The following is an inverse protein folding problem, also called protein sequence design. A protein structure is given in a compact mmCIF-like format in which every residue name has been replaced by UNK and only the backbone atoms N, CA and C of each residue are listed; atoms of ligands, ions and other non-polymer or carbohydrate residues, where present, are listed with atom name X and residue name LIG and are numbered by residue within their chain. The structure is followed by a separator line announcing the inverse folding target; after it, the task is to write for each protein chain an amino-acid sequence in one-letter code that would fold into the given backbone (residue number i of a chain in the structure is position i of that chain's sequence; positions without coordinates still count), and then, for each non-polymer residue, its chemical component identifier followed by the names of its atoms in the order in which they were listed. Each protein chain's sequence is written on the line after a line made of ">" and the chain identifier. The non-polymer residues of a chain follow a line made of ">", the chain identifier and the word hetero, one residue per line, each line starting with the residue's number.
data_IF_910406956954
#
_entry.id   IF_910406956954
#
_cell.length_a   1.000
_cell.length_b   1.000
_cell.length_c   1.000
_cell.angle_alpha   90.00
_cell.angle_beta   90.00
_cell.angle_gamma   90.00
#
_symmetry.space_group_name_H-M   'P 1'
#
loop_
_entity.id
_entity.type
_entity.pdbx_description
1 polymer ?
#
# COMPACT_ATOMS: atom_id res chain seq x y z
N UNK A 1 -7.29 10.19 8.91
CA UNK A 1 -8.31 9.86 8.12
C UNK A 1 -8.60 8.74 7.81
N UNK A 2 -10.09 7.41 7.48
CA UNK A 2 -11.09 6.56 7.77
C UNK A 2 -10.69 6.11 6.15
N UNK A 3 -10.83 4.95 5.89
CA UNK A 3 -10.43 4.48 4.32
C UNK A 3 -11.60 4.70 3.13
N UNK A 4 -12.72 5.31 3.53
CA UNK A 4 -13.60 6.00 2.87
C UNK A 4 -13.44 7.00 2.52
N UNK A 5 -13.19 7.64 3.16
CA UNK A 5 -12.65 9.23 3.25
C UNK A 5 -11.87 9.24 2.26
N UNK A 6 -10.37 8.36 2.67
CA UNK A 6 -9.19 8.00 1.79
C UNK A 6 -9.92 7.79 0.64
N UNK A 7 -11.19 6.94 -0.39
CA UNK A 7 -10.69 6.13 -1.65
C UNK A 7 -11.55 7.65 -1.57
N UNK A 8 -12.46 7.65 -1.06
CA UNK A 8 -13.23 8.94 -1.81
C UNK A 8 -12.55 10.22 -2.15
N UNK A 9 -11.58 10.90 -1.42
CA UNK A 9 -10.51 12.31 -1.84
C UNK A 9 -9.39 11.43 -2.84
N UNK A 10 -8.96 10.33 -3.47
CA UNK A 10 -8.41 9.54 -3.94
C UNK A 10 -8.93 9.07 -5.29
N UNK A 11 -10.54 8.98 -5.14
CA UNK A 11 -11.16 8.70 -6.72
C UNK A 11 -11.86 10.30 -7.13
N UNK A 12 -11.50 11.07 -6.43
CA UNK A 12 -12.06 12.55 -6.91
C UNK A 12 -10.88 13.55 -7.77
N UNK A 13 -9.74 12.70 -7.57
CA UNK A 13 -8.49 13.78 -8.10
C UNK A 13 -8.60 13.37 -9.49
N UNK A 14 -8.63 14.78 -10.10
CA UNK A 14 -8.45 15.41 -11.09
C UNK A 14 -7.30 16.62 -11.13
N UNK A 15 -7.07 16.27 -12.90
CA UNK A 15 -5.78 17.21 -13.51
C UNK A 15 -4.36 16.84 -13.24
N UNK A 16 -3.92 17.52 -12.66
CA UNK A 16 -2.33 17.62 -12.01
C UNK A 16 -1.91 17.33 -11.19
N UNK A 17 -3.81 17.11 -10.37
CA UNK A 17 -3.47 16.40 -8.64
C UNK A 17 -3.25 14.94 -8.72
N UNK A 18 -3.82 14.55 -9.58
CA UNK A 18 -3.93 12.82 -10.41
C UNK A 18 -2.66 12.42 -10.61
N UNK A 19 -1.81 13.34 -11.37
CA UNK A 19 -0.62 13.40 -12.14
C UNK A 19 0.57 13.45 -11.01
N UNK A 20 0.56 14.34 -10.09
CA UNK A 20 1.51 14.24 -8.91
C UNK A 20 0.76 13.72 -7.75
N UNK A 21 -0.09 12.71 -7.38
CA UNK A 21 0.06 11.58 -6.61
C UNK A 21 0.51 10.18 -7.39
N UNK A 22 0.16 10.08 -8.80
CA UNK A 22 0.64 9.26 -9.32
C UNK A 22 2.37 8.79 -9.89
N UNK A 23 2.93 9.55 -9.65
CA UNK A 23 4.79 10.20 -9.39
C UNK A 23 4.68 10.15 -8.14
N UNK A 24 4.53 10.73 -7.29
CA UNK A 24 4.76 10.27 -6.08
C UNK A 24 4.78 9.16 -5.44
N UNK A 25 3.67 8.10 -5.75
CA UNK A 25 3.65 6.58 -5.56
C UNK A 25 4.49 5.99 -6.45
N UNK A 26 5.22 6.70 -7.81
CA UNK A 26 5.90 5.52 -8.52
C UNK A 26 7.23 6.04 -7.62
N UNK A 27 7.53 7.42 -7.42
CA UNK A 27 9.05 7.88 -7.01
C UNK A 27 8.91 6.73 -5.66
N UNK A 28 7.83 6.63 -4.79
CA UNK A 28 8.10 6.04 -3.19
C UNK A 28 8.37 4.56 -3.81
N UNK A 29 7.70 3.61 -4.26
CA UNK A 29 7.30 2.46 -4.82
C UNK A 29 9.36 2.29 -5.01
N UNK A 30 9.20 3.21 -6.24
CA UNK A 30 11.11 2.71 -6.60
C UNK A 30 11.76 3.00 -5.68
N UNK A 31 11.95 4.14 -4.55
CA UNK A 31 12.87 4.15 -3.86
C UNK A 31 12.47 2.90 -2.23
N UNK A 32 11.61 2.24 -2.25
CA UNK A 32 11.54 1.14 -1.79
C UNK A 32 11.87 -0.51 -1.85
N UNK A 33 12.01 -0.40 -3.54
CA UNK A 33 12.58 -1.92 -4.41
C UNK A 33 13.98 -1.38 -4.19
N UNK A 34 14.91 -0.57 -3.92
CA UNK A 34 15.68 -0.74 -3.54
C UNK A 34 16.59 -0.90 -2.38
N UNK A 35 16.72 -1.47 -2.17
CA UNK A 35 17.76 -2.18 -0.55
C UNK A 35 17.72 -1.65 0.60
N UNK A 36 17.38 -1.90 2.01
CA UNK A 36 18.33 -2.10 2.77
C UNK A 36 18.96 -0.42 3.49
N UNK A 37 18.52 -0.15 4.63
CA UNK A 37 19.48 0.81 5.53
C UNK A 37 19.32 1.99 5.10
N UNK A 38 18.52 3.20 5.62
CA UNK A 38 18.45 4.75 5.35
C UNK A 38 17.61 5.47 4.34
N UNK A 39 16.31 4.96 4.73
CA UNK A 39 15.34 5.88 3.86
C UNK A 39 14.93 7.02 4.51
N UNK A 40 14.94 8.26 3.21
CA UNK A 40 14.14 9.20 3.62
C UNK A 40 12.23 9.19 4.52
N UNK A 41 12.27 9.37 5.80
CA UNK A 41 10.77 8.71 6.06
C UNK A 41 10.04 9.41 4.95
N UNK A 42 9.04 8.53 4.69
CA UNK A 42 7.95 8.71 3.51
C UNK A 42 7.21 10.27 3.99
N UNK A 43 6.96 10.61 5.30
CA UNK A 43 7.09 12.27 5.28
C UNK A 43 8.26 13.12 5.00
N UNK A 44 9.41 12.65 4.89
CA UNK A 44 10.64 13.86 4.27
C UNK A 44 10.12 13.98 2.41
N UNK A 45 9.41 12.97 1.98
CA UNK A 45 9.27 12.82 0.67
C UNK A 45 7.68 13.41 0.47
N UNK A 46 6.62 13.21 1.39
CA UNK A 46 5.62 14.44 1.09
C UNK A 46 5.80 15.70 1.14
N UNK A 47 7.13 15.88 2.34
CA UNK A 47 7.26 17.33 2.77
C UNK A 47 8.24 18.58 1.13
N UNK A 48 9.09 17.56 0.51
CA UNK A 48 9.30 17.66 -0.51
C UNK A 48 7.98 18.23 -1.95
N UNK A 49 7.10 17.56 -1.43
CA UNK A 49 6.09 17.31 -2.67
C UNK A 49 4.81 18.58 -2.18
N UNK A 50 5.27 19.06 -0.66
CA UNK A 50 4.07 19.86 -0.14
C UNK A 50 4.02 21.41 -0.44
N UNK A 51 4.36 21.67 -1.39
CA UNK A 51 4.39 23.15 -1.73
C UNK A 51 3.14 23.69 -2.76
N UNK A 52 2.76 22.34 -3.37
CA UNK A 52 1.91 22.27 -4.21
C UNK A 52 0.28 21.64 -3.77
N UNK A 53 0.29 20.95 -3.07
CA UNK A 53 -0.40 19.88 -2.51
C UNK A 53 -1.84 20.57 -1.33
N UNK A 54 -2.96 20.43 -1.78
CA UNK A 54 -4.34 20.85 -0.57
C UNK A 54 -4.00 19.88 0.37
N UNK A 55 -4.07 20.47 2.00
CA UNK A 55 -4.26 19.85 3.13
C UNK A 55 -4.86 18.56 3.80
N UNK A 56 -6.31 18.25 2.53
CA UNK A 56 -6.83 16.84 2.54
C UNK A 56 -6.10 15.85 1.45
N UNK A 57 -5.67 16.41 0.69
CA UNK A 57 -4.71 15.42 -0.33
C UNK A 57 -3.41 14.94 0.43
N UNK A 58 -2.29 15.93 1.08
CA UNK A 58 -1.61 15.28 1.94
C UNK A 58 -1.99 14.20 2.66
N UNK A 59 -3.27 14.77 3.31
CA UNK A 59 -3.21 13.86 4.78
C UNK A 59 -4.14 12.62 4.02
N UNK A 60 -4.49 12.39 3.22
CA UNK A 60 -4.66 11.21 1.83
C UNK A 60 -3.63 10.32 1.63
N UNK A 61 -2.61 11.15 0.90
CA UNK A 61 -1.17 10.59 0.80
C UNK A 61 -0.43 9.74 2.20
N UNK A 62 -0.47 10.95 3.08
CA UNK A 62 -0.13 10.01 4.64
C UNK A 62 -0.67 8.86 5.02
N UNK A 63 -2.23 8.73 5.12
CA UNK A 63 -2.46 7.36 5.23
C UNK A 63 -2.47 6.39 4.24
N UNK A 64 -2.05 6.68 2.98
CA UNK A 64 -1.19 6.19 1.73
C UNK A 64 0.25 4.80 2.66
N UNK A 65 0.60 6.12 2.68
CA UNK A 65 2.63 5.98 2.87
C UNK A 65 1.93 5.17 4.25
N UNK A 66 1.52 5.60 5.53
CA UNK A 66 1.49 4.73 6.93
C UNK A 66 1.02 3.22 6.66
N UNK A 67 0.23 3.01 5.96
CA UNK A 67 -0.49 1.54 5.22
C UNK A 67 0.67 0.96 4.82
N UNK A 68 1.30 1.18 3.94
CA UNK A 68 2.39 0.28 2.94
C UNK A 68 3.19 0.28 3.92
N UNK A 69 3.58 1.33 4.84
CA UNK A 69 4.76 1.34 6.07
C UNK A 69 4.24 -0.35 7.23
N UNK A 70 2.97 -0.30 6.94
CA UNK A 70 2.63 -1.58 7.88
C UNK A 70 2.70 -2.86 7.40
N UNK A 71 2.80 -3.16 5.81
CA UNK A 71 2.81 -4.36 5.20
C UNK A 71 4.07 -4.79 5.28
N UNK A 72 4.89 -6.12 5.36
CA UNK A 72 5.59 -6.83 4.58
C UNK A 72 6.13 -6.29 3.21
N UNK A 73 7.61 -6.36 3.50
CA UNK A 73 8.89 -5.72 2.30
C UNK A 73 8.87 -6.61 1.11
N UNK A 74 9.68 -6.71 0.30
CA UNK A 74 10.47 -7.09 -0.33
C UNK A 74 11.23 -7.93 -0.13
N UNK A 75 11.11 -9.01 -0.23
CA UNK A 75 11.88 -10.48 0.29
C UNK A 75 11.88 -10.48 2.11
N UNK A 76 10.71 -10.02 2.75
CA UNK A 76 10.41 -10.43 3.98
C UNK A 76 9.51 -12.03 3.55
N UNK A 77 9.48 -12.75 4.69
CA UNK A 77 8.84 -13.64 4.84
C UNK A 77 7.28 -13.44 4.88
N UNK A 78 6.23 -13.58 4.21
CA UNK A 78 5.02 -13.62 4.67
C UNK A 78 4.61 -13.64 6.04
N UNK A 79 3.62 -12.62 6.45
CA UNK A 79 3.03 -13.84 7.43
C UNK A 79 2.28 -14.72 7.33
N UNK A 80 1.73 -15.91 8.38
CA UNK A 80 1.72 -16.86 8.20
C UNK A 80 0.28 -16.75 8.25
N UNK A 81 -0.86 -17.26 7.59
CA UNK A 81 -2.30 -16.92 8.11
C UNK A 81 -2.91 -18.32 7.76
N UNK A 82 -4.46 -18.29 8.43
CA UNK A 82 -5.42 -19.18 7.68
C UNK A 82 -6.45 -19.24 7.70
N UNK A 83 -7.24 -19.07 6.40
CA UNK A 83 -8.55 -18.99 5.50
C UNK A 83 -9.14 -20.14 5.91
N UNK A 84 -10.44 -20.00 6.05
CA UNK A 84 -11.48 -21.10 5.65
C UNK A 84 -11.78 -20.49 4.16
N UNK A 85 -11.62 -21.98 3.40
CA UNK A 85 -11.93 -22.00 1.90
C UNK A 85 -13.22 -21.48 1.47
N UNK A 86 -13.91 -20.83 0.80
CA UNK A 86 -14.90 -20.42 0.03
C UNK A 86 -15.93 -21.79 0.05
N UNK A 87 -17.37 -21.67 0.89
CA UNK A 87 -17.87 -22.99 0.24
C UNK A 87 -17.67 -23.84 1.44
N UNK A 88 -16.37 -24.23 1.93
CA UNK A 88 -16.48 -25.42 2.96
C UNK A 88 -15.89 -24.99 4.33
N UNK A 89 -16.03 -26.05 5.29
CA UNK A 89 -14.96 -25.61 6.16
C UNK A 89 -13.55 -25.97 6.36
N UNK A 90 -12.96 -26.53 5.67
CA UNK A 90 -11.85 -26.45 5.13
C UNK A 90 -11.15 -25.33 4.90
N UNK A 91 -9.67 -25.32 6.31
CA UNK A 91 -9.06 -24.74 6.12
C UNK A 91 -7.88 -24.23 4.95
N UNK A 92 -6.83 -23.33 4.75
CA UNK A 92 -5.69 -23.36 3.81
C UNK A 92 -5.06 -21.52 5.04
N UNK A 93 -3.71 -22.98 5.52
CA UNK A 93 -2.76 -21.68 5.69
C UNK A 93 -1.90 -21.54 4.26
N UNK A 94 -1.37 -20.08 4.51
CA UNK A 94 -0.48 -19.55 3.30
C UNK A 94 1.04 -20.29 3.11
N UNK A 95 1.53 -20.82 4.61
CA UNK A 95 2.71 -21.22 4.48
C UNK A 95 2.48 -22.70 3.38
N UNK A 96 1.53 -23.32 3.35
CA UNK A 96 1.46 -24.29 2.95
C UNK A 96 1.69 -24.67 1.29
N UNK A 97 1.61 -23.13 0.38
CA UNK A 97 2.30 -22.77 -0.61
C UNK A 97 3.62 -22.95 -1.08
N UNK A 98 4.42 -22.85 0.15
CA UNK A 98 5.96 -22.74 0.05
C UNK A 98 6.42 -23.64 -0.54
N UNK A 99 7.24 -23.25 -0.93
CA UNK A 99 8.11 -24.03 -1.92
C UNK A 99 7.88 -24.90 -3.42
N UNK A 100 6.27 -24.59 -3.64
CA UNK A 100 5.42 -25.16 -4.56
C UNK A 100 5.61 -24.32 -5.89
N UNK A 101 5.01 -23.36 -5.20
CA UNK A 101 4.62 -22.23 -6.81
C UNK A 101 4.66 -21.10 -6.50
N UNK A 102 5.03 -19.68 -7.27
CA UNK A 102 4.77 -18.75 -6.79
C UNK A 102 2.66 -18.62 -6.62
N UNK A 103 2.73 -17.84 -5.67
CA UNK A 103 0.77 -17.10 -5.28
C UNK A 103 0.99 -15.97 -5.44
N UNK A 104 -0.08 -15.07 -5.42
CA UNK A 104 -0.51 -14.13 -5.41
C UNK A 104 -1.73 -14.04 -4.74
N UNK A 105 -1.88 -13.20 -3.77
CA UNK A 105 -2.65 -12.91 -2.72
C UNK A 105 -3.05 -11.94 -3.42
N UNK A 106 -5.02 -11.30 -3.10
CA UNK A 106 -5.71 -10.75 -3.61
C UNK A 106 -6.51 -10.71 -2.63
N UNK A 107 -6.74 -9.44 -1.99
CA UNK A 107 -7.59 -9.01 -0.66
C UNK A 107 -8.61 -8.40 -1.44
N UNK A 108 -9.89 -8.91 -1.27
CA UNK A 108 -10.89 -7.58 -1.67
C UNK A 108 -12.07 -7.89 -0.97
N UNK A 109 -13.21 -7.11 -1.16
CA UNK A 109 -14.59 -7.53 -0.73
C UNK A 109 -15.65 -7.16 -1.28
N UNK A 110 -16.62 -7.81 -1.50
CA UNK A 110 -17.76 -7.34 -2.49
C UNK A 110 -18.41 -5.60 -1.69
N UNK A 111 -18.60 -4.76 -2.24
CA UNK A 111 -18.83 -3.44 -2.22
C UNK A 111 -19.88 -3.42 -3.19
#
# INVERSE_FOLDING_TARGET
>A
MLKADRDQILGNLQGDDRKLFRRFMDDYRAKREGTTVGQMPAREMLEAIGGNLTPILREAMEAVVARDEMGPHVGDVPPDFELKRAGSEERVRLSSFKDKRPVALIFGSYT
#
